data_IF_303307847959
#
_entry.id   IF_303307847959
#
_cell.length_a   1.000
_cell.length_b   1.000
_cell.length_c   1.000
_cell.angle_alpha   90.00
_cell.angle_beta   90.00
_cell.angle_gamma   90.00
#
_symmetry.space_group_name_H-M   'P 1'
#
loop_
_entity.id
_entity.type
_entity.pdbx_description
1 polymer ?
#
# COMPACT_ATOMS: atom_id res chain seq x y z
N UNK A 1 48.22 -3.35 8.96
CA UNK A 1 47.75 -3.84 10.56
C UNK A 1 46.16 -3.07 10.52
N UNK A 2 45.63 -3.84 11.13
CA UNK A 2 43.91 -3.44 11.40
C UNK A 2 44.00 -2.65 12.84
N UNK A 3 43.78 -1.74 13.05
CA UNK A 3 44.23 -0.42 14.04
C UNK A 3 42.49 -1.53 15.09
N UNK A 4 43.38 -1.81 16.12
CA UNK A 4 42.38 -2.52 17.17
C UNK A 4 41.27 -1.48 18.00
N UNK A 5 40.03 -2.21 17.48
CA UNK A 5 38.91 -0.96 18.08
C UNK A 5 38.96 -0.60 19.76
N UNK A 6 38.71 0.81 19.77
CA UNK A 6 38.59 0.99 21.05
C UNK A 6 37.82 0.51 22.10
N UNK A 7 37.99 0.64 23.25
CA UNK A 7 36.69 0.36 24.06
C UNK A 7 35.55 0.79 24.04
N UNK A 8 35.53 2.30 23.57
CA UNK A 8 34.15 2.96 22.91
C UNK A 8 33.51 2.21 21.70
N UNK A 9 33.96 2.00 20.36
CA UNK A 9 34.08 1.25 19.20
C UNK A 9 33.31 0.02 19.84
N UNK A 10 33.99 -0.81 21.17
CA UNK A 10 33.20 -2.21 21.05
C UNK A 10 31.78 -2.26 21.62
N UNK A 11 31.74 -0.76 22.77
CA UNK A 11 30.06 -0.61 23.45
C UNK A 11 29.39 -0.04 22.13
N UNK A 12 29.64 1.13 21.60
CA UNK A 12 29.31 1.25 20.71
C UNK A 12 29.07 0.12 19.31
N UNK A 13 29.69 -0.83 19.15
CA UNK A 13 29.05 -1.92 18.02
C UNK A 13 28.17 -2.90 18.99
N UNK A 14 28.60 -3.60 20.50
CA UNK A 14 27.44 -4.03 21.15
C UNK A 14 26.00 -3.62 20.88
N UNK A 15 26.25 -1.90 21.33
CA UNK A 15 24.73 -1.24 21.23
C UNK A 15 24.02 -1.36 19.99
N UNK A 16 24.44 -1.26 19.22
CA UNK A 16 24.12 -1.10 17.65
C UNK A 16 23.84 -2.46 16.98
N UNK A 17 24.16 -3.36 17.65
CA UNK A 17 24.48 -4.86 17.29
C UNK A 17 23.06 -5.28 17.91
N UNK A 18 22.33 -4.94 19.22
CA UNK A 18 21.70 -4.84 19.87
C UNK A 18 20.37 -4.30 19.21
N UNK A 19 20.82 -3.49 18.49
CA UNK A 19 19.62 -1.95 18.08
C UNK A 19 19.26 -3.34 16.59
N UNK A 20 20.36 -3.49 15.91
CA UNK A 20 20.24 -4.21 14.37
C UNK A 20 19.44 -5.51 14.30
N UNK A 21 19.91 -6.56 15.26
CA UNK A 21 19.50 -7.79 14.87
C UNK A 21 18.05 -8.04 14.93
N UNK A 22 17.34 -7.19 14.60
CA UNK A 22 15.80 -7.02 14.78
C UNK A 22 15.09 -7.25 15.96
N UNK A 23 13.69 -7.42 15.86
CA UNK A 23 13.06 -7.64 17.31
C UNK A 23 12.86 -8.79 17.60
N UNK A 24 13.44 -9.07 18.83
CA UNK A 24 13.65 -10.58 18.94
C UNK A 24 11.94 -10.61 20.22
N UNK A 25 11.38 -9.83 20.80
CA UNK A 25 10.52 -10.12 21.59
C UNK A 25 8.82 -10.55 20.17
N UNK A 26 8.12 -10.88 20.51
CA UNK A 26 6.93 -11.14 20.57
C UNK A 26 6.44 -10.04 19.88
N UNK A 27 6.51 -8.83 20.67
CA UNK A 27 5.76 -7.67 20.26
C UNK A 27 6.28 -6.69 19.62
N UNK A 28 7.54 -6.99 19.86
CA UNK A 28 8.61 -6.70 18.40
C UNK A 28 8.58 -6.84 17.66
N UNK A 29 8.50 -8.38 16.70
CA UNK A 29 8.26 -9.49 15.58
C UNK A 29 7.01 -9.10 15.37
N UNK A 30 5.83 -8.59 15.89
CA UNK A 30 4.50 -8.04 15.31
C UNK A 30 4.73 -6.67 14.70
N UNK A 31 5.29 -5.46 15.56
CA UNK A 31 5.61 -4.56 15.30
C UNK A 31 6.30 -4.16 13.79
N UNK A 32 7.10 -5.02 13.90
CA UNK A 32 8.18 -5.33 12.57
C UNK A 32 7.48 -6.16 11.36
N UNK A 33 6.53 -6.68 11.24
CA UNK A 33 5.27 -7.49 10.79
C UNK A 33 4.59 -6.03 10.14
N UNK A 34 4.10 -5.30 11.06
CA UNK A 34 3.09 -4.49 10.97
C UNK A 34 3.85 -3.30 10.08
N UNK A 35 4.69 -3.24 9.88
CA UNK A 35 5.82 -1.97 10.00
C UNK A 35 5.98 -2.49 8.27
N UNK A 36 6.93 -3.86 7.97
CA UNK A 36 6.95 -4.61 6.78
C UNK A 36 5.57 -4.20 6.04
N UNK A 37 4.60 -4.67 6.75
CA UNK A 37 3.48 -4.36 5.27
C UNK A 37 3.18 -3.26 5.50
N UNK A 38 2.80 -2.36 6.34
CA UNK A 38 2.72 -1.07 5.86
C UNK A 38 3.62 -0.53 5.20
N UNK A 39 4.96 -0.75 4.95
CA UNK A 39 6.33 -0.30 4.26
C UNK A 39 5.67 -0.73 2.49
N UNK A 40 5.54 -2.51 2.76
CA UNK A 40 4.95 -3.00 1.28
C UNK A 40 3.75 -2.39 0.71
N UNK A 41 3.09 -2.11 1.37
CA UNK A 41 1.58 -1.25 1.07
C UNK A 41 2.06 0.29 0.45
N UNK A 42 2.54 0.89 0.85
CA UNK A 42 3.31 1.84 0.36
C UNK A 42 4.63 2.22 -0.36
N UNK A 43 5.21 1.04 -0.54
CA UNK A 43 6.77 0.70 -1.35
C UNK A 43 6.31 2.23 -2.19
N UNK A 44 7.80 2.03 -3.29
CA UNK A 44 7.53 2.74 -4.20
C UNK A 44 6.78 1.40 -5.66
N UNK A 45 6.34 2.25 -6.69
CA UNK A 45 5.25 1.56 -7.67
C UNK A 45 6.23 0.66 -8.20
N UNK A 46 7.46 0.82 -8.74
CA UNK A 46 8.78 0.39 -9.80
C UNK A 46 8.68 -1.08 -9.32
N UNK A 47 7.63 -1.67 -7.93
CA UNK A 47 8.36 -3.14 -7.42
C UNK A 47 7.14 -3.98 -7.75
N UNK A 48 5.99 -3.24 -8.39
CA UNK A 48 4.74 -4.40 -9.17
C UNK A 48 4.20 -4.19 -10.01
N UNK A 49 4.48 -3.29 -11.17
CA UNK A 49 3.74 -3.71 -12.46
C UNK A 49 2.52 -4.64 -12.76
N UNK A 50 2.91 -5.58 -12.20
CA UNK A 50 1.90 -6.87 -12.19
C UNK A 50 0.73 -6.98 -11.17
N UNK A 51 0.71 -6.35 -10.63
CA UNK A 51 -0.58 -5.84 -9.78
C UNK A 51 -1.91 -5.22 -10.42
N UNK A 52 -1.62 -4.65 -11.60
CA UNK A 52 -2.72 -3.93 -12.47
C UNK A 52 -2.90 -5.17 -13.36
N UNK A 53 -4.13 -5.17 -13.31
CA UNK A 53 -5.03 -5.73 -14.37
C UNK A 53 -5.23 -5.34 -15.74
N UNK A 54 -5.32 -5.94 -17.02
CA UNK A 54 -5.84 -5.40 -17.80
C UNK A 54 -7.06 -4.35 -17.95
N UNK A 55 -7.94 -4.43 -17.69
CA UNK A 55 -9.11 -3.44 -17.06
C UNK A 55 -8.69 -2.38 -16.33
N UNK A 56 -7.71 -2.44 -15.12
CA UNK A 56 -6.77 -1.09 -14.44
C UNK A 56 -6.25 -0.62 -15.42
N UNK A 57 -5.47 -0.87 -16.61
CA UNK A 57 -4.72 -0.30 -17.53
C UNK A 57 -5.39 0.62 -18.60
N UNK A 58 -6.89 -0.08 -19.36
CA UNK A 58 -7.98 0.51 -19.75
C UNK A 58 -8.23 1.49 -19.00
N UNK A 59 -8.80 1.52 -18.11
CA UNK A 59 -9.09 2.33 -17.29
C UNK A 59 -8.54 3.92 -17.20
N UNK A 60 -6.74 3.71 -16.91
CA UNK A 60 -5.91 4.73 -16.71
C UNK A 60 -5.57 5.28 -17.94
N UNK A 61 -5.89 4.31 -19.16
CA UNK A 61 -5.94 4.88 -20.45
C UNK A 61 -6.97 5.99 -20.90
N UNK A 62 -7.86 5.69 -20.60
CA UNK A 62 -9.22 6.35 -20.69
C UNK A 62 -8.96 7.37 -19.98
N UNK A 63 -8.51 7.89 -18.18
CA UNK A 63 -8.01 8.67 -17.26
C UNK A 63 -7.35 9.68 -18.32
N UNK A 64 -6.18 9.15 -18.38
CA UNK A 64 -5.29 9.93 -19.89
C UNK A 64 -6.05 10.78 -20.28
N UNK A 65 -7.02 10.20 -21.60
CA UNK A 65 -7.63 10.92 -22.39
C UNK A 65 -8.46 12.04 -22.04
N UNK A 66 -9.03 11.91 -20.60
CA UNK A 66 -9.99 12.77 -19.84
C UNK A 66 -9.19 13.89 -19.52
N UNK A 67 -7.57 13.56 -18.90
CA UNK A 67 -6.71 14.74 -18.29
C UNK A 67 -6.33 15.31 -19.53
N UNK A 68 -6.56 15.14 -20.71
CA UNK A 68 -5.42 15.30 -21.74
C UNK A 68 -5.36 17.00 -22.02
N UNK A 69 -4.68 17.90 -21.48
CA UNK A 69 -4.65 19.63 -22.17
C UNK A 69 -4.95 20.03 -20.73
N UNK A 70 -5.48 19.45 -19.88
CA UNK A 70 -5.91 20.48 -18.35
C UNK A 70 -4.45 20.59 -17.63
N UNK A 71 -4.20 21.63 -17.42
CA UNK A 71 -3.18 22.07 -16.39
C UNK A 71 -3.11 21.43 -15.13
N UNK A 72 -3.52 20.57 -14.82
CA UNK A 72 -3.43 19.40 -13.58
C UNK A 72 -4.18 17.74 -14.03
N UNK A 73 -4.12 17.57 -15.02
CA UNK A 73 -4.22 16.29 -15.66
C UNK A 73 -3.07 15.18 -15.87
N UNK A 74 -1.83 15.86 -15.55
CA UNK A 74 -0.88 14.88 -15.29
C UNK A 74 -0.67 14.16 -13.77
N UNK A 75 -1.11 15.34 -12.80
CA UNK A 75 -0.84 15.27 -11.48
C UNK A 75 -2.25 14.31 -10.84
N UNK A 76 -3.57 14.70 -11.91
CA UNK A 76 -4.59 13.44 -11.19
C UNK A 76 -4.44 12.75 -12.12
N UNK A 77 -4.24 11.72 -12.79
CA UNK A 77 -3.69 10.65 -13.42
C UNK A 77 -2.58 10.04 -12.91
N UNK A 78 -1.55 10.66 -12.26
CA UNK A 78 -0.26 9.88 -11.42
C UNK A 78 -0.87 9.56 -10.01
N UNK A 79 -1.54 10.12 -9.59
CA UNK A 79 -2.11 10.28 -8.26
C UNK A 79 -3.64 8.94 -8.09
N UNK A 80 -4.01 8.90 -9.59
CA UNK A 80 -5.07 7.44 -9.43
C UNK A 80 -4.52 6.34 -10.13
N UNK A 81 -3.23 6.48 -10.54
CA UNK A 81 -2.32 5.40 -10.81
C UNK A 81 -1.58 5.08 -9.79
N UNK A 82 -1.13 5.73 -8.80
CA UNK A 82 -0.90 5.38 -7.23
C UNK A 82 -2.03 4.65 -6.22
N UNK A 83 -3.05 5.64 -6.54
CA UNK A 83 -4.29 4.82 -5.73
C UNK A 83 -4.98 3.68 -6.09
N UNK A 84 -4.81 3.52 -7.08
CA UNK A 84 -5.37 1.96 -8.05
C UNK A 84 -4.37 0.79 -7.92
N UNK A 85 -2.66 1.04 -7.73
CA UNK A 85 -2.07 0.05 -7.57
C UNK A 85 -2.32 -0.02 -5.77
N UNK A 86 -1.73 0.94 -5.17
CA UNK A 86 -2.37 0.40 -3.07
C UNK A 86 -3.92 -0.39 -3.35
N UNK A 87 -4.87 -0.35 -4.45
CA UNK A 87 -6.11 -0.66 -3.81
C UNK A 87 -5.64 -1.68 -4.07
N UNK A 88 -5.48 -1.95 -5.64
CA UNK A 88 -4.92 -3.89 -5.89
C UNK A 88 -4.21 -4.59 -4.65
N UNK A 89 -2.85 -3.82 -4.20
CA UNK A 89 -2.26 -4.21 -3.47
C UNK A 89 -2.92 -4.17 -1.88
N UNK A 90 -3.66 -3.84 -1.88
CA UNK A 90 -5.09 -3.77 -0.44
C UNK A 90 -6.24 -5.37 -0.41
N UNK A 91 -6.24 -5.20 -1.72
CA UNK A 91 -7.50 -6.06 -1.89
C UNK A 91 -6.55 -7.81 -2.03
N UNK A 92 -5.21 -7.78 -2.54
CA UNK A 92 -5.12 -9.23 -2.53
C UNK A 92 -4.77 -9.31 -0.90
N UNK A 93 -4.27 -8.24 -0.46
CA UNK A 93 -4.20 -8.53 1.32
C UNK A 93 -5.37 -8.72 1.89
N UNK A 94 -6.36 -8.41 1.86
CA UNK A 94 -7.40 -8.77 2.24
C UNK A 94 -7.75 -10.24 2.21
N UNK A 95 -7.91 -10.47 0.89
CA UNK A 95 -8.03 -11.81 0.21
C UNK A 95 -7.03 -12.87 1.04
N UNK A 96 -5.96 -13.02 1.19
CA UNK A 96 -4.72 -13.41 1.89
C UNK A 96 -5.14 -13.84 4.04
N UNK A 97 -5.53 -12.23 4.36
CA UNK A 97 -5.87 -12.93 5.52
C UNK A 97 -7.72 -12.92 5.64
N UNK A 98 -8.12 -13.38 5.32
CA UNK A 98 -9.44 -14.23 5.37
C UNK A 98 -8.99 -15.71 4.89
N UNK A 99 -8.36 -15.42 4.02
CA UNK A 99 -7.58 -17.06 3.83
C UNK A 99 -6.99 -18.18 5.07
N UNK A 100 -5.73 -17.39 5.61
CA UNK A 100 -5.35 -17.41 7.22
C UNK A 100 -6.56 -17.61 8.24
N UNK A 101 -7.43 -16.61 8.12
CA UNK A 101 -8.51 -16.87 9.21
C UNK A 101 -9.58 -18.43 8.46
N UNK A 102 -9.59 -18.64 7.54
CA UNK A 102 -10.23 -19.68 7.45
C UNK A 102 -9.41 -20.93 7.62
N UNK A 103 -8.29 -21.04 7.47
CA UNK A 103 -7.41 -21.89 8.14
C UNK A 103 -7.29 -21.87 9.48
N UNK A 104 -7.03 -21.03 10.14
CA UNK A 104 -7.32 -20.94 11.64
C UNK A 104 -8.48 -21.38 12.00
N UNK A 105 -9.76 -21.06 11.77
CA UNK A 105 -10.58 -21.96 12.12
C UNK A 105 -10.92 -23.04 11.92
N UNK A 106 -10.73 -23.85 10.42
CA UNK A 106 -10.39 -25.24 10.46
C UNK A 106 -9.75 -25.67 11.38
N UNK A 107 -9.16 -25.58 12.79
CA UNK A 107 -8.21 -26.26 13.48
C UNK A 107 -9.50 -26.62 14.50
N UNK A 108 -9.23 -28.13 15.12
CA UNK A 108 -10.35 -27.96 16.28
C UNK A 108 -10.08 -27.20 17.56
N UNK A 109 -8.34 -26.86 18.03
CA UNK A 109 -8.30 -25.91 18.77
C UNK A 109 -7.50 -24.69 17.66
N UNK A 110 -8.47 -23.55 17.57
CA UNK A 110 -7.80 -22.22 17.29
C UNK A 110 -6.85 -21.71 18.33
N UNK A 111 -5.66 -21.56 17.58
CA UNK A 111 -4.74 -20.09 18.32
C UNK A 111 -5.69 -18.36 18.41
N UNK A 112 -6.22 -18.53 19.42
CA UNK A 112 -6.92 -17.72 19.70
C UNK A 112 -6.65 -15.97 19.45
N UNK A 113 -5.81 -16.00 20.50
CA UNK A 113 -4.34 -15.26 20.11
C UNK A 113 -3.97 -14.47 18.82
N UNK A 114 -3.82 -15.49 17.98
CA UNK A 114 -3.25 -15.52 16.61
C UNK A 114 -4.54 -15.37 15.64
N UNK A 115 -5.80 -15.76 15.76
CA UNK A 115 -6.83 -15.55 15.59
C UNK A 115 -7.26 -13.88 15.15
N UNK A 116 -7.18 -13.10 16.35
CA UNK A 116 -7.55 -11.84 16.97
C UNK A 116 -6.49 -11.08 16.36
N UNK A 117 -5.31 -11.24 16.04
CA UNK A 117 -4.38 -10.50 15.25
C UNK A 117 -4.90 -10.27 13.91
N UNK A 118 -5.10 -11.43 13.22
CA UNK A 118 -5.40 -11.92 12.09
C UNK A 118 -6.87 -11.01 11.63
N UNK A 119 -8.01 -11.03 12.75
CA UNK A 119 -9.28 -10.18 12.49
C UNK A 119 -8.64 -8.72 12.50
N UNK A 120 -7.90 -8.34 13.20
CA UNK A 120 -7.60 -7.07 13.80
C UNK A 120 -6.86 -6.77 12.50
N UNK A 121 -5.71 -7.58 11.68
CA UNK A 121 -5.18 -7.06 10.74
C UNK A 121 -6.26 -6.44 9.50
N UNK A 122 -7.39 -7.93 9.44
CA UNK A 122 -8.09 -7.79 8.04
C UNK A 122 -9.32 -6.62 8.34
N UNK A 123 -9.66 -6.51 9.51
CA UNK A 123 -10.42 -4.62 9.72
C UNK A 123 -9.53 -3.09 9.26
N UNK A 124 -8.51 -3.64 9.64
CA UNK A 124 -6.86 -2.53 9.15
C UNK A 124 -7.25 -2.50 7.83
N UNK A 125 -7.10 -3.29 7.29
CA UNK A 125 -7.19 -3.55 5.82
C UNK A 125 -8.40 -2.71 4.97
N UNK A 126 -9.47 -3.01 5.14
CA UNK A 126 -10.64 -3.30 5.10
C UNK A 126 -10.79 -1.08 4.91
N UNK A 127 -10.06 -0.78 5.84
CA UNK A 127 -10.36 0.76 6.19
C UNK A 127 -9.14 1.26 4.88
N UNK A 128 -8.29 0.22 4.94
CA UNK A 128 -7.40 1.75 3.66
C UNK A 128 -7.74 1.11 1.90
N UNK A 129 -8.49 -0.36 2.05
CA UNK A 129 -9.72 -0.46 0.90
C UNK A 129 -10.42 0.94 0.73
N UNK A 130 -11.45 0.95 2.20
CA UNK A 130 -12.65 2.20 1.72
C UNK A 130 -11.78 3.48 1.50
N UNK A 131 -10.57 3.95 2.39
CA UNK A 131 -9.15 5.09 1.79
C UNK A 131 -9.36 5.26 0.52
N UNK A 132 -8.84 4.09 -0.51
CA UNK A 132 -8.38 4.43 -1.11
C UNK A 132 -9.19 4.10 -2.55
N UNK A 133 -10.21 3.05 -2.88
CA UNK A 133 -11.48 3.43 -3.23
C UNK A 133 -11.88 5.19 -3.09
N UNK A 134 -12.43 5.71 -2.51
CA UNK A 134 -13.02 6.90 -1.94
C UNK A 134 -11.67 7.65 -2.65
N UNK A 135 -10.52 7.87 -2.81
CA UNK A 135 -9.58 8.65 -2.97
C UNK A 135 -9.57 8.65 -4.63
N UNK A 136 -10.03 7.22 -5.13
CA UNK A 136 -9.91 6.84 -6.69
C UNK A 136 -11.52 7.62 -7.33
N UNK A 137 -11.87 7.10 -6.47
CA UNK A 137 -13.62 8.06 -7.38
C UNK A 137 -13.46 9.53 -6.94
N UNK A 138 -13.11 10.13 -6.26
CA UNK A 138 -12.62 11.84 -6.22
C UNK A 138 -11.88 12.26 -7.52
N UNK A 139 -10.55 10.96 -7.82
CA UNK A 139 -9.43 11.52 -8.58
C UNK A 139 -10.58 11.24 -10.15
N UNK A 140 -11.09 9.92 -9.61
CA UNK A 140 -11.65 10.08 -11.40
C UNK A 140 -12.93 11.37 -11.61
N UNK A 141 -13.33 11.33 -10.59
CA UNK A 141 -14.72 12.68 -10.63
C UNK A 141 -14.21 14.25 -11.11
N UNK A 142 -13.37 14.51 -11.20
CA UNK A 142 -12.05 15.51 -10.59
C UNK A 142 -11.90 15.68 -12.65
N UNK A 143 -11.01 14.34 -12.99
CA UNK A 143 -11.11 14.06 -14.01
C UNK A 143 -12.08 14.28 -15.35
N UNK A 144 -13.09 13.52 -15.06
CA UNK A 144 -14.98 14.28 -15.60
C UNK A 144 -14.56 15.50 -15.81
N UNK A 145 -14.65 16.26 -15.07
CA UNK A 145 -14.86 17.67 -14.89
C UNK A 145 -14.32 18.89 -15.91
N UNK A 146 -13.09 17.71 -15.33
CA UNK A 146 -12.13 18.69 -16.77
C UNK A 146 -12.25 18.29 -17.95
N UNK A 147 -12.96 17.22 -18.24
CA UNK A 147 -13.11 16.71 -19.66
C UNK A 147 -14.50 17.67 -20.00
N UNK A 148 -15.28 17.61 -19.42
CA UNK A 148 -16.67 18.40 -19.43
C UNK A 148 -16.27 19.88 -19.84
N UNK A 149 -15.55 21.11 -18.62
CA UNK A 149 -15.27 22.05 -19.02
C UNK A 149 -14.15 22.01 -20.41
N UNK A 150 -13.28 20.94 -20.75
CA UNK A 150 -12.61 21.41 -22.10
C UNK A 150 -13.91 21.31 -23.20
N UNK A 151 -14.53 20.43 -22.82
CA UNK A 151 -16.00 20.42 -24.12
C UNK A 151 -15.83 21.33 -24.19
N UNK A 152 -16.81 21.92 -23.20
CA UNK A 152 -17.97 23.36 -22.80
C UNK A 152 -17.17 24.71 -23.86
N UNK A 153 -16.05 24.50 -23.40
CA UNK A 153 -15.37 25.43 -23.88
C UNK A 153 -15.20 25.29 -25.64
N UNK A 154 -14.79 24.50 -26.23
CA UNK A 154 -14.43 23.86 -27.48
C UNK A 154 -15.77 24.22 -28.21
N UNK A 155 -17.20 24.53 -27.44
CA UNK A 155 -18.24 24.45 -28.04
C UNK A 155 -18.16 26.10 -28.15
N UNK A 156 -17.70 26.62 -27.62
CA UNK A 156 -18.17 28.19 -27.45
C UNK A 156 -17.08 28.93 -27.78
N UNK A 157 -16.34 28.17 -28.99
CA UNK A 157 -15.17 28.80 -30.03
C UNK A 157 -15.68 28.38 -31.29
#
# INVERSE_FOLDING_TARGET
MARRRTAAAICASKANGARSRGPVSISGKAKSSRNARKHGLFSPIEADAHVLSKADIELLDHLRTLGRGAWNGDQLIGESYQTLVRLRRVLVLIKQAGEDIGLLLAIESPDMPLLTERVTQLVRLARYERRFRGKLDRTMRALMSLDRERVSASLAS
#
